data_IF_019137673937
#
_entry.id   IF_019137673937
#
_cell.length_a   1.000
_cell.length_b   1.000
_cell.length_c   1.000
_cell.angle_alpha   90.00
_cell.angle_beta   90.00
_cell.angle_gamma   90.00
#
_symmetry.space_group_name_H-M   'P 1'
#
loop_
_entity.id
_entity.type
_entity.pdbx_description
1 polymer ?
#
# COMPACT_ATOMS: atom_id res chain seq x y z
N UNK A 1 62.81 -22.06 16.19
CA UNK A 1 62.80 -22.69 14.47
C UNK A 1 61.03 -23.09 13.97
N UNK A 2 60.86 -22.87 12.45
CA UNK A 2 62.02 -23.00 11.58
C UNK A 2 61.35 -21.81 10.09
N UNK A 3 61.86 -21.48 9.35
CA UNK A 3 61.21 -21.15 8.53
C UNK A 3 60.81 -21.72 6.97
N UNK A 4 60.46 -21.64 6.43
CA UNK A 4 60.42 -21.92 5.01
C UNK A 4 59.61 -20.99 3.91
N UNK A 5 60.00 -20.11 3.50
CA UNK A 5 59.14 -19.38 2.39
C UNK A 5 59.67 -20.41 0.78
N UNK A 6 58.13 -20.39 0.07
CA UNK A 6 58.86 -20.63 -1.39
C UNK A 6 57.94 -20.02 -2.54
N UNK A 7 58.35 -18.93 -3.39
CA UNK A 7 58.02 -18.27 -4.09
C UNK A 7 56.27 -18.78 -5.33
N UNK A 8 55.51 -17.81 -5.46
CA UNK A 8 54.65 -17.48 -6.54
C UNK A 8 55.30 -18.15 -7.82
N UNK A 9 54.31 -18.52 -8.12
CA UNK A 9 54.32 -18.83 -9.91
C UNK A 9 53.11 -18.47 -10.59
N UNK A 10 53.08 -17.86 -12.47
CA UNK A 10 52.21 -17.18 -12.71
C UNK A 10 51.48 -17.55 -13.72
N UNK A 11 49.96 -17.68 -13.58
CA UNK A 11 48.94 -17.32 -14.52
C UNK A 11 48.82 -18.86 -15.44
N UNK A 12 47.38 -18.70 -15.89
CA UNK A 12 46.24 -18.69 -17.12
C UNK A 12 45.16 -18.91 -16.48
N UNK A 13 44.47 -18.31 -17.71
CA UNK A 13 43.31 -17.61 -17.63
C UNK A 13 42.01 -18.55 -17.46
N UNK A 14 41.13 -18.01 -16.32
CA UNK A 14 39.72 -18.88 -16.27
C UNK A 14 38.86 -18.25 -17.31
N UNK A 15 38.49 -19.29 -17.65
CA UNK A 15 37.44 -18.84 -19.05
C UNK A 15 35.87 -19.57 -18.73
N UNK A 16 34.87 -18.73 -18.68
CA UNK A 16 33.72 -19.45 -17.72
C UNK A 16 33.02 -20.38 -18.46
N UNK A 17 32.80 -21.26 -18.57
CA UNK A 17 32.06 -22.44 -19.20
C UNK A 17 30.30 -22.27 -19.25
N UNK A 18 30.01 -21.82 -20.38
CA UNK A 18 28.57 -21.28 -20.66
C UNK A 18 27.81 -22.32 -21.18
N UNK A 19 26.79 -22.87 -19.90
CA UNK A 19 26.29 -24.46 -20.40
C UNK A 19 24.65 -23.34 -21.16
N UNK A 20 24.91 -23.64 -22.76
CA UNK A 20 24.16 -23.52 -23.65
C UNK A 20 23.19 -24.69 -23.77
N UNK A 21 22.05 -24.03 -23.07
CA UNK A 21 20.73 -24.30 -23.28
C UNK A 21 19.79 -24.95 -24.04
N UNK A 22 19.88 -25.62 -25.23
CA UNK A 22 19.34 -25.54 -26.72
C UNK A 22 17.73 -25.59 -26.55
N UNK A 23 17.03 -25.15 -26.59
CA UNK A 23 15.28 -25.52 -26.56
C UNK A 23 15.30 -26.15 -28.09
N UNK A 24 14.71 -26.69 -28.22
CA UNK A 24 14.03 -26.81 -29.88
C UNK A 24 13.32 -25.64 -30.34
N UNK A 25 13.60 -25.37 -31.57
CA UNK A 25 12.91 -24.38 -32.37
C UNK A 25 11.76 -24.74 -32.90
N UNK A 26 10.31 -24.32 -32.33
CA UNK A 26 9.09 -24.56 -32.94
C UNK A 26 8.64 -22.99 -33.77
N UNK A 27 8.58 -23.08 -35.18
CA UNK A 27 8.18 -22.54 -36.24
C UNK A 27 7.08 -21.96 -35.34
N UNK A 28 6.69 -20.37 -35.15
CA UNK A 28 5.73 -19.89 -34.78
C UNK A 28 5.24 -19.24 -35.89
N UNK A 29 4.04 -18.64 -36.26
CA UNK A 29 3.65 -17.93 -37.81
C UNK A 29 3.89 -16.41 -37.62
N UNK A 30 4.14 -15.92 -38.29
CA UNK A 30 4.37 -14.33 -38.22
C UNK A 30 3.33 -13.70 -37.56
N UNK A 31 3.62 -13.63 -36.02
CA UNK A 31 2.94 -12.37 -35.66
C UNK A 31 3.58 -10.80 -36.35
N UNK A 32 2.00 -10.10 -37.03
CA UNK A 32 2.35 -9.02 -37.52
C UNK A 32 2.80 -8.13 -36.24
N UNK A 33 3.64 -7.57 -36.47
CA UNK A 33 4.42 -7.16 -34.89
C UNK A 33 3.88 -5.43 -35.20
N UNK A 34 2.85 -5.09 -34.29
CA UNK A 34 2.17 -3.49 -34.48
C UNK A 34 3.53 -3.29 -33.48
N UNK A 35 4.45 -2.28 -33.89
CA UNK A 35 5.13 -1.44 -33.48
C UNK A 35 4.16 0.02 -33.05
N UNK A 36 4.24 0.04 -31.85
CA UNK A 36 3.67 1.52 -31.17
C UNK A 36 4.82 2.16 -31.01
N UNK A 37 5.33 3.47 -32.00
CA UNK A 37 5.57 4.09 -32.32
C UNK A 37 4.95 5.54 -30.92
N UNK A 38 5.80 5.68 -30.09
CA UNK A 38 5.61 6.58 -29.08
C UNK A 38 5.98 7.78 -30.15
N UNK A 39 5.08 9.50 -30.47
CA UNK A 39 5.15 10.51 -30.64
C UNK A 39 6.03 10.52 -29.72
N UNK A 40 7.35 11.37 -30.09
CA UNK A 40 7.88 12.42 -29.00
C UNK A 40 7.60 13.62 -29.25
N UNK A 41 7.71 14.43 -28.26
CA UNK A 41 7.08 15.87 -28.42
C UNK A 41 5.69 15.85 -27.62
N UNK A 42 4.75 15.11 -26.85
CA UNK A 42 4.11 14.97 -26.04
C UNK A 42 4.53 15.30 -24.80
N UNK A 43 4.56 16.09 -23.34
CA UNK A 43 4.49 16.00 -22.22
C UNK A 43 3.98 15.15 -21.54
N UNK A 44 4.25 14.41 -20.76
CA UNK A 44 3.62 13.34 -20.29
C UNK A 44 2.46 14.26 -19.21
N UNK A 45 0.64 13.72 -19.50
CA UNK A 45 -0.18 14.68 -19.01
C UNK A 45 -0.16 14.85 -17.24
N UNK A 46 -0.11 15.55 -16.83
CA UNK A 46 -0.05 15.72 -15.69
C UNK A 46 -1.54 15.63 -14.79
N UNK A 47 -1.45 14.59 -14.18
CA UNK A 47 -2.25 13.86 -13.12
C UNK A 47 -2.22 14.56 -11.35
N UNK A 48 -1.53 15.43 -11.18
CA UNK A 48 -1.97 15.87 -9.86
C UNK A 48 -2.92 16.86 -9.87
N UNK A 49 -3.61 16.77 -8.63
CA UNK A 49 -4.77 16.85 -8.32
C UNK A 49 -4.51 18.10 -6.92
N UNK A 50 -5.40 18.85 -6.40
CA UNK A 50 -5.87 19.63 -5.47
C UNK A 50 -7.04 19.56 -4.19
N UNK A 51 -7.05 18.72 -3.86
CA UNK A 51 -8.41 18.23 -2.99
C UNK A 51 -8.47 18.69 -1.72
N UNK A 52 -9.48 19.90 -1.28
CA UNK A 52 -9.30 20.35 -0.03
C UNK A 52 -8.20 20.78 0.57
N UNK A 53 -7.42 21.28 -0.32
CA UNK A 53 -6.02 21.73 0.10
C UNK A 53 -5.12 20.81 -0.31
N UNK A 54 -5.29 19.81 0.11
CA UNK A 54 -4.40 18.38 -0.12
C UNK A 54 -3.85 18.43 -1.82
N UNK A 55 -2.69 19.14 -1.83
CA UNK A 55 -2.43 18.82 -3.40
C UNK A 55 -1.73 17.05 -3.17
N UNK A 56 -1.27 16.45 -4.52
CA UNK A 56 -1.13 15.14 -4.53
C UNK A 56 -0.75 14.72 -6.04
N UNK A 57 0.12 14.31 -6.43
CA UNK A 57 0.86 14.17 -7.44
C UNK A 57 0.28 13.30 -8.11
N UNK A 58 -1.04 12.63 -7.97
CA UNK A 58 -1.90 11.81 -8.60
C UNK A 58 -3.24 11.69 -8.11
N UNK A 59 -4.28 11.56 -8.11
CA UNK A 59 -5.85 11.16 -7.95
C UNK A 59 -5.97 9.71 -7.16
N UNK A 60 -4.55 8.40 -7.39
CA UNK A 60 -4.95 7.57 -6.83
C UNK A 60 -4.63 7.37 -5.34
N UNK A 61 -5.63 6.70 -4.41
CA UNK A 61 -5.77 6.89 -3.06
C UNK A 61 -5.79 5.45 -2.52
N UNK A 62 -5.18 5.07 -1.59
CA UNK A 62 -5.49 3.45 -0.88
C UNK A 62 -6.50 3.82 0.12
N UNK A 63 -7.36 3.20 -0.11
CA UNK A 63 -8.39 3.58 0.82
C UNK A 63 -8.63 2.53 2.30
N UNK A 64 -8.91 2.80 3.42
CA UNK A 64 -8.79 2.37 4.94
C UNK A 64 -9.20 1.08 4.52
N UNK A 65 -8.32 0.21 4.66
CA UNK A 65 -8.49 -1.24 4.63
C UNK A 65 -7.52 -2.36 5.04
N UNK A 66 -7.54 -3.75 4.35
CA UNK A 66 -6.09 -4.41 4.36
C UNK A 66 -4.94 -3.61 3.65
N UNK A 67 -4.92 -3.00 2.83
CA UNK A 67 -3.74 -2.43 2.32
C UNK A 67 -3.12 -1.34 3.45
N UNK A 68 -4.14 -0.55 4.41
CA UNK A 68 -3.79 0.61 5.26
C UNK A 68 -3.20 -0.05 6.36
N UNK A 69 -2.82 -1.35 6.59
CA UNK A 69 -2.47 -2.15 8.22
C UNK A 69 -1.49 -1.59 8.77
N UNK A 70 -0.35 -1.47 8.17
CA UNK A 70 0.98 -1.37 8.91
C UNK A 70 1.92 -0.36 8.44
N UNK A 71 3.15 -0.19 8.69
CA UNK A 71 4.13 0.69 7.71
C UNK A 71 4.20 0.15 6.78
N UNK A 72 4.96 -1.35 6.80
CA UNK A 72 5.29 -1.91 5.86
C UNK A 72 4.64 -1.47 4.34
N UNK A 73 3.33 -1.95 4.39
CA UNK A 73 2.45 -1.69 3.39
C UNK A 73 2.21 -0.56 3.27
N UNK A 74 2.27 0.53 3.77
CA UNK A 74 1.47 1.97 3.48
C UNK A 74 3.09 2.43 3.29
N UNK A 75 4.24 2.60 3.41
CA UNK A 75 5.22 2.60 2.32
C UNK A 75 5.19 2.09 1.53
N UNK A 76 5.40 1.27 1.10
CA UNK A 76 5.31 0.11 0.42
C UNK A 76 4.42 0.96 -1.29
N UNK A 77 3.25 1.54 -0.93
CA UNK A 77 2.35 1.97 -1.53
C UNK A 77 3.17 3.93 -2.22
N UNK A 78 3.48 4.32 -0.72
CA UNK A 78 4.59 5.74 -1.46
C UNK A 78 5.53 5.46 -2.20
N UNK A 79 6.00 4.27 -1.95
CA UNK A 79 7.11 3.72 -3.25
C UNK A 79 6.55 3.10 -4.30
N UNK A 80 5.98 3.28 -4.45
CA UNK A 80 4.97 2.53 -5.89
C UNK A 80 4.45 3.63 -6.15
N UNK A 81 4.59 4.40 -6.02
CA UNK A 81 3.99 5.88 -6.38
C UNK A 81 2.79 6.78 -6.38
N UNK A 82 2.18 5.80 -5.14
CA UNK A 82 0.27 6.41 -5.33
C UNK A 82 0.34 7.90 -4.57
N UNK A 83 -0.52 8.41 -4.68
CA UNK A 83 -0.98 10.02 -4.67
C UNK A 83 -1.03 10.22 -2.97
N UNK A 84 -1.71 9.28 -2.41
CA UNK A 84 -1.91 9.01 -0.88
C UNK A 84 -2.28 7.78 -0.57
N UNK A 85 -2.79 7.59 0.85
CA UNK A 85 -3.07 6.35 1.23
C UNK A 85 -3.46 6.83 2.44
N UNK A 86 -4.74 6.51 2.98
CA UNK A 86 -5.90 6.48 4.29
C UNK A 86 -5.33 4.91 5.11
N UNK A 87 -5.36 5.45 6.08
CA UNK A 87 -4.56 4.40 6.76
C UNK A 87 -5.57 3.31 7.07
N UNK A 88 -6.03 2.35 7.88
CA UNK A 88 -6.78 1.23 8.64
C UNK A 88 -6.97 1.96 9.60
N UNK A 89 -8.67 2.16 10.27
CA UNK A 89 -9.21 2.73 10.97
C UNK A 89 -8.69 2.47 12.47
N UNK A 90 -8.40 3.01 13.56
CA UNK A 90 -7.72 3.28 14.54
C UNK A 90 -8.61 3.93 15.85
N UNK A 91 -8.78 3.06 16.29
CA UNK A 91 -9.62 3.69 18.29
C UNK A 91 -8.42 4.01 19.23
N UNK A 92 -8.79 4.45 20.66
CA UNK A 92 -7.94 4.51 21.74
C UNK A 92 -7.72 3.22 22.11
N UNK A 93 -8.79 2.40 22.29
CA UNK A 93 -8.61 1.09 22.67
C UNK A 93 -8.88 -0.03 21.65
N UNK A 94 -8.03 -0.13 21.11
CA UNK A 94 -7.60 -1.32 20.03
C UNK A 94 -8.08 -2.58 20.65
N UNK A 95 -8.12 -3.20 22.25
CA UNK A 95 -8.20 -4.64 22.78
C UNK A 95 -9.90 -4.81 22.68
N UNK A 96 -10.79 -3.88 22.69
CA UNK A 96 -11.87 -4.17 22.28
C UNK A 96 -12.39 -5.00 20.89
N UNK A 97 -11.33 -4.76 19.75
CA UNK A 97 -10.89 -5.33 18.94
C UNK A 97 -11.14 -6.61 18.08
N UNK A 98 -12.08 -7.23 18.35
CA UNK A 98 -11.70 -8.76 17.84
C UNK A 98 -12.09 -9.45 16.63
N UNK A 99 -11.02 -9.81 15.72
CA UNK A 99 -10.91 -9.73 14.26
C UNK A 99 -11.05 -11.41 13.79
N UNK A 100 -12.58 -11.84 13.40
CA UNK A 100 -12.84 -13.56 13.16
C UNK A 100 -11.92 -13.83 12.16
N UNK A 101 -12.14 -15.25 11.90
CA UNK A 101 -11.41 -15.53 10.63
C UNK A 101 -12.15 -17.37 10.63
N UNK A 102 -12.39 -17.62 8.80
CA UNK A 102 -11.83 -16.54 7.98
C UNK A 102 -13.30 -15.01 7.93
N UNK A 103 -12.65 -14.47 7.29
CA UNK A 103 -13.31 -13.28 7.05
C UNK A 103 -13.14 -12.01 5.97
N UNK A 104 -12.51 -12.74 5.09
CA UNK A 104 -12.42 -12.76 3.61
C UNK A 104 -12.99 -13.81 2.61
N UNK A 105 -13.69 -13.40 1.69
CA UNK A 105 -14.32 -14.11 0.74
C UNK A 105 -14.44 -13.63 -0.80
N UNK A 106 -14.04 -14.52 -1.58
CA UNK A 106 -14.00 -14.12 -2.96
C UNK A 106 -15.76 -14.15 -3.72
N UNK A 107 -15.70 -12.72 -4.19
CA UNK A 107 -16.97 -13.20 -4.82
C UNK A 107 -17.02 -13.62 -6.53
N UNK A 108 -17.35 -14.59 -6.68
CA UNK A 108 -17.40 -15.16 -8.36
C UNK A 108 -18.79 -14.67 -9.31
N UNK A 109 -18.50 -14.73 -10.51
CA UNK A 109 -19.68 -14.30 -11.29
C UNK A 109 -19.71 -16.34 -11.96
N UNK A 110 -21.19 -16.53 -11.31
CA UNK A 110 -21.89 -17.41 -11.80
C UNK A 110 -22.07 -17.60 -13.47
N UNK A 111 -21.77 -18.45 -14.12
CA UNK A 111 -22.01 -18.72 -15.34
C UNK A 111 -23.39 -19.56 -14.71
N UNK A 112 -24.40 -18.87 -15.63
CA UNK A 112 -25.65 -19.25 -15.89
C UNK A 112 -26.55 -20.02 -14.05
N UNK A 113 -26.10 -19.13 -13.23
CA UNK A 113 -26.85 -20.05 -11.92
C UNK A 113 -26.30 -21.74 -11.90
N UNK A 114 -25.58 -21.84 -12.24
CA UNK A 114 -25.09 -23.16 -12.15
C UNK A 114 -24.52 -23.93 -10.48
N UNK A 115 -24.12 -23.25 -9.84
CA UNK A 115 -23.48 -23.43 -8.65
C UNK A 115 -22.09 -24.17 -8.67
N UNK A 116 -21.51 -23.77 -9.72
CA UNK A 116 -19.89 -24.05 -9.89
C UNK A 116 -19.18 -22.91 -9.82
N UNK A 117 -18.07 -23.21 -8.60
CA UNK A 117 -17.20 -22.31 -8.39
C UNK A 117 -16.08 -22.12 -9.33
N UNK A 118 -15.60 -22.13 -10.25
CA UNK A 118 -14.92 -21.80 -11.60
C UNK A 118 -14.83 -20.83 -12.28
N UNK A 119 -16.41 -19.98 -11.80
CA UNK A 119 -16.53 -18.36 -12.27
C UNK A 119 -15.09 -17.49 -12.12
N UNK A 120 -15.32 -16.32 -13.09
CA UNK A 120 -14.37 -15.60 -12.66
C UNK A 120 -14.23 -14.52 -11.31
N UNK A 121 -13.47 -14.43 -10.68
CA UNK A 121 -13.74 -13.41 -9.69
C UNK A 121 -13.82 -11.54 -10.02
N UNK A 122 -14.77 -11.31 -9.44
CA UNK A 122 -15.28 -10.09 -9.80
C UNK A 122 -15.42 -9.42 -8.58
N UNK A 123 -15.22 -9.75 -6.98
CA UNK A 123 -15.13 -8.60 -6.45
C UNK A 123 -14.51 -9.87 -4.55
N UNK A 124 -14.62 -9.25 -3.48
CA UNK A 124 -14.73 -9.42 -2.47
C UNK A 124 -15.08 -9.21 -1.20
N UNK A 125 -15.33 -9.97 -0.45
CA UNK A 125 -16.64 -10.01 1.04
C UNK A 125 -15.81 -9.68 2.62
N UNK A 126 -16.06 -8.81 2.84
CA UNK A 126 -14.68 -8.47 3.63
C UNK A 126 -16.21 -8.48 5.35
N UNK A 127 -15.63 -8.79 6.21
CA UNK A 127 -15.95 -8.79 7.47
C UNK A 127 -15.00 -8.44 8.77
N UNK A 128 -13.65 -7.93 8.11
CA UNK A 128 -12.74 -7.63 9.32
C UNK A 128 -13.30 -6.23 9.78
N UNK A 129 -12.90 -5.80 10.88
CA UNK A 129 -13.57 -4.78 11.82
C UNK A 129 -12.38 -3.52 11.45
N UNK A 130 -12.37 -2.88 12.52
CA UNK A 130 -11.51 -1.31 12.11
C UNK A 130 -9.73 -2.33 12.79
N UNK A 131 -8.69 -1.62 12.89
CA UNK A 131 -7.58 -1.60 13.65
C UNK A 131 -7.46 -2.78 15.01
N UNK A 132 -6.83 -3.77 15.12
CA UNK A 132 -6.95 -4.47 16.29
C UNK A 132 -5.21 -4.11 17.31
N UNK A 133 -4.16 -3.59 16.23
CA UNK A 133 -3.15 -2.91 16.50
C UNK A 133 -3.09 -2.01 17.50
N UNK A 134 -2.35 -1.41 18.41
CA UNK A 134 -2.34 -0.88 19.43
C UNK A 134 -2.15 0.55 18.87
N UNK A 135 -2.81 1.73 19.80
CA UNK A 135 -3.04 3.19 18.59
C UNK A 135 -0.89 3.82 19.02
N UNK A 136 -0.29 3.38 20.03
CA UNK A 136 1.12 4.10 19.91
C UNK A 136 1.49 3.32 19.01
N UNK A 137 1.48 2.33 18.79
CA UNK A 137 2.16 1.61 17.41
C UNK A 137 2.20 2.12 15.77
N UNK A 138 0.68 2.54 15.82
CA UNK A 138 -0.19 3.09 14.49
C UNK A 138 0.66 4.63 14.59
N UNK A 139 0.75 5.45 15.44
CA UNK A 139 0.59 6.40 16.33
C UNK A 139 2.30 6.93 15.71
N UNK A 140 3.21 5.97 15.54
CA UNK A 140 4.54 5.75 15.54
C UNK A 140 5.32 5.57 14.22
N UNK A 141 4.16 4.57 13.66
CA UNK A 141 4.61 4.51 12.16
C UNK A 141 4.02 5.50 11.44
N UNK A 142 2.77 6.21 11.69
CA UNK A 142 2.44 7.72 10.88
C UNK A 142 3.30 8.75 11.19
N UNK A 143 3.71 9.08 12.26
CA UNK A 143 5.14 10.09 12.46
C UNK A 143 6.05 9.54 11.31
N UNK A 144 6.83 8.01 11.39
CA UNK A 144 7.90 7.64 10.24
C UNK A 144 7.32 8.02 9.09
N UNK A 145 6.26 7.93 8.49
CA UNK A 145 6.25 7.75 7.33
C UNK A 145 5.71 9.33 6.67
N UNK A 146 5.35 10.34 8.03
CA UNK A 146 5.62 12.15 7.24
C UNK A 146 6.74 12.45 7.84
N UNK A 147 7.77 11.90 8.32
CA UNK A 147 9.39 12.00 8.50
C UNK A 147 9.93 11.34 7.13
N UNK A 148 9.51 10.05 6.57
CA UNK A 148 9.98 9.84 5.01
C UNK A 148 9.35 9.89 3.71
N UNK A 149 8.08 10.16 4.27
CA UNK A 149 7.50 11.05 3.22
C UNK A 149 6.91 12.43 3.09
N UNK A 150 7.62 13.20 3.45
CA UNK A 150 6.75 14.74 3.31
C UNK A 150 5.88 14.86 2.30
N UNK A 151 6.44 14.61 1.06
CA UNK A 151 5.56 14.85 0.09
C UNK A 151 3.92 14.31 0.02
N UNK A 152 4.02 13.47 0.22
CA UNK A 152 3.25 12.39 0.39
C UNK A 152 1.93 12.81 1.24
N UNK A 153 0.57 12.00 1.23
CA UNK A 153 -0.43 12.62 1.59
C UNK A 153 -0.74 11.21 2.40
N UNK A 154 -0.42 11.01 3.81
CA UNK A 154 -0.83 10.04 4.58
C UNK A 154 -2.47 10.59 5.50
N UNK A 155 -3.22 9.77 5.31
CA UNK A 155 -4.86 9.98 5.90
C UNK A 155 -4.96 9.24 7.09
N UNK A 156 -4.93 9.86 8.33
CA UNK A 156 -5.67 8.62 9.15
C UNK A 156 -6.80 8.41 9.18
N UNK A 157 -7.48 6.97 9.62
CA UNK A 157 -9.19 7.04 9.77
C UNK A 157 -9.05 6.72 11.16
N UNK A 158 -9.85 7.50 11.69
CA UNK A 158 -10.53 7.38 13.08
C UNK A 158 -12.19 6.86 13.43
N UNK A 159 -12.03 5.92 14.30
CA UNK A 159 -13.20 5.64 14.96
C UNK A 159 -13.43 5.70 16.57
N UNK A 160 -14.39 6.56 17.18
CA UNK A 160 -14.44 5.91 18.62
C UNK A 160 -16.07 6.25 18.90
N UNK A 161 -16.21 5.23 20.22
CA UNK A 161 -17.64 5.63 20.47
C UNK A 161 -17.91 6.75 20.76
N UNK A 162 -19.45 6.69 21.17
CA UNK A 162 -20.40 8.27 21.20
C UNK A 162 -19.63 9.11 22.53
N UNK A 163 -18.76 9.18 22.77
CA UNK A 163 -18.07 10.08 23.92
C UNK A 163 -17.01 11.02 23.36
N UNK A 164 -17.58 12.67 23.49
CA UNK A 164 -16.87 13.97 22.66
C UNK A 164 -15.25 13.48 23.11
N UNK A 165 -14.82 12.97 24.46
CA UNK A 165 -13.86 13.59 25.02
C UNK A 165 -12.79 12.27 24.30
N UNK A 166 -13.04 11.46 24.60
CA UNK A 166 -12.72 10.18 23.27
C UNK A 166 -11.91 10.77 22.15
N UNK A 167 -13.11 11.64 21.13
CA UNK A 167 -12.60 11.89 20.40
C UNK A 167 -11.82 13.06 19.67
N UNK A 168 -11.89 13.92 20.72
CA UNK A 168 -11.34 14.85 20.98
C UNK A 168 -9.64 14.38 21.35
N UNK A 169 -9.41 13.54 21.96
CA UNK A 169 -8.48 13.00 22.51
C UNK A 169 -7.49 11.98 21.16
N UNK A 170 -8.56 11.23 20.50
CA UNK A 170 -7.68 10.69 19.15
C UNK A 170 -7.69 11.91 18.40
N UNK A 171 -8.23 12.43 18.09
CA UNK A 171 -7.78 13.91 16.64
C UNK A 171 -6.52 14.33 17.31
N UNK A 172 -6.51 15.09 18.53
CA UNK A 172 -5.19 15.62 18.97
C UNK A 172 -3.69 14.63 19.21
N UNK A 173 -4.06 13.56 19.56
CA UNK A 173 -3.22 12.25 19.57
C UNK A 173 -2.59 12.16 17.79
N UNK A 174 -3.22 12.42 16.93
CA UNK A 174 -3.55 11.63 15.70
C UNK A 174 -2.03 13.02 14.79
N UNK A 175 -2.58 14.21 15.09
CA UNK A 175 -2.40 15.44 14.38
C UNK A 175 -1.14 15.69 15.29
N UNK A 176 -0.54 15.27 16.41
CA UNK A 176 0.74 14.89 16.84
C UNK A 176 1.83 14.18 15.51
N UNK A 177 1.25 13.46 15.38
CA UNK A 177 2.02 12.72 13.83
C UNK A 177 2.34 13.59 12.81
N UNK A 178 1.72 14.54 12.46
CA UNK A 178 1.98 15.35 11.27
C UNK A 178 0.77 15.32 10.48
N UNK A 179 -0.38 14.51 10.96
CA UNK A 179 -1.80 14.35 10.62
C UNK A 179 -2.99 15.46 10.54
N UNK A 180 -2.88 16.64 10.12
CA UNK A 180 -3.99 17.82 10.31
C UNK A 180 -4.97 17.60 10.28
N UNK A 181 -5.69 18.41 10.72
CA UNK A 181 -7.11 18.21 11.11
C UNK A 181 -8.30 19.04 10.19
N UNK A 182 -9.55 18.31 10.02
CA UNK A 182 -10.58 18.72 9.66
C UNK A 182 -11.25 20.25 9.75
N UNK A 183 -10.53 21.08 10.23
CA UNK A 183 -11.25 22.41 9.86
C UNK A 183 -9.96 23.95 10.26
N UNK A 184 -10.44 24.53 9.37
CA UNK A 184 -10.09 26.30 9.18
C UNK A 184 -8.64 26.86 9.51
N UNK A 185 -8.18 26.81 8.37
CA UNK A 185 -7.01 27.70 8.39
C UNK A 185 -5.81 26.82 7.61
N UNK A 186 -5.62 26.87 6.29
CA UNK A 186 -4.70 26.41 5.27
C UNK A 186 -3.65 24.67 5.81
N UNK A 187 -4.10 23.42 4.65
CA UNK A 187 -3.70 22.09 5.05
C UNK A 187 -4.20 21.30 6.28
N UNK A 188 -4.84 20.09 5.53
CA UNK A 188 -5.98 19.69 6.13
C UNK A 188 -5.84 18.23 5.96
N UNK A 189 -6.75 16.96 6.01
CA UNK A 189 -7.61 16.70 7.28
C UNK A 189 -7.51 15.02 7.62
N UNK A 190 -7.59 14.64 8.53
CA UNK A 190 -8.10 13.24 9.00
C UNK A 190 -9.45 13.01 8.19
N UNK A 191 -9.71 11.69 8.56
CA UNK A 191 -11.25 11.41 7.77
C UNK A 191 -12.16 10.72 9.18
N UNK A 192 -12.51 11.07 9.63
CA UNK A 192 -13.96 10.31 10.64
C UNK A 192 -14.89 9.54 9.51
N UNK A 193 -15.10 8.05 10.05
CA UNK A 193 -15.96 7.53 9.46
C UNK A 193 -17.08 7.05 10.28
N UNK A 194 -18.27 7.52 9.94
CA UNK A 194 -19.49 7.42 10.88
C UNK A 194 -20.32 6.59 10.36
N UNK A 195 -20.07 5.38 10.51
CA UNK A 195 -20.72 4.40 10.27
C UNK A 195 -21.10 3.50 11.59
N UNK A 196 -22.78 4.06 11.87
CA UNK A 196 -23.31 2.94 12.32
C UNK A 196 -23.67 1.57 11.53
N UNK A 197 -22.92 0.69 12.32
CA UNK A 197 -23.28 -0.75 12.05
C UNK A 197 -24.13 -1.21 12.86
N UNK A 198 -25.62 -0.99 12.51
CA UNK A 198 -26.65 -1.62 12.79
C UNK A 198 -26.43 -2.85 11.94
N UNK A 199 -26.15 -4.07 12.94
CA UNK A 199 -26.95 -5.23 12.75
C UNK A 199 -28.11 -5.24 13.28
#
# INVERSE_FOLDING_TARGET
>A
MASLNLTQIRGKNFVPVEFTRTRPCWNRPSRVGFKVFASESQAEPDLSVTVNGLHMPNPFVIGSGPPGTNYTVMKRAFDEGWGAVIAKTVSLDAAKVINVTPRYARLRAEPNGSGKAKGQIIGWENIELISDRPLETMLKEFKQLKEEYPDRILIASIMEEYNKAAWEELIDRVEQTGIVRLHEGENLRVIIHRHYFSL
#
